data_IF_282162235081
#
_entry.id   IF_282162235081
#
_cell.length_a   1.000
_cell.length_b   1.000
_cell.length_c   1.000
_cell.angle_alpha   90.00
_cell.angle_beta   90.00
_cell.angle_gamma   90.00
#
_symmetry.space_group_name_H-M   'P 1'
#
loop_
_entity.id
_entity.type
_entity.pdbx_description
1 polymer ?
#
# COMPACT_ATOMS: atom_id res chain seq x y z
N UNK A 1 39.20 -0.24 -19.95
CA UNK A 1 39.77 0.10 -18.35
C UNK A 1 38.81 0.75 -17.38
N UNK A 2 37.64 0.73 -17.28
CA UNK A 2 36.74 1.37 -16.28
C UNK A 2 35.47 0.25 -15.52
N UNK A 3 35.99 -1.02 -15.70
CA UNK A 3 34.73 -2.39 -15.49
C UNK A 3 35.37 -2.61 -14.10
N UNK A 4 36.36 -2.44 -13.36
CA UNK A 4 36.60 -2.58 -12.28
C UNK A 4 36.32 -1.65 -11.04
N UNK A 5 36.62 -0.63 -11.32
CA UNK A 5 35.93 0.60 -9.88
C UNK A 5 33.83 0.24 -10.10
N UNK A 6 33.14 0.18 -11.03
CA UNK A 6 32.05 -0.49 -11.49
C UNK A 6 31.75 -1.49 -10.52
N UNK A 7 32.67 -2.60 -9.57
CA UNK A 7 32.75 -3.43 -8.70
C UNK A 7 32.37 -2.78 -7.74
N UNK A 8 33.52 -1.64 -7.30
CA UNK A 8 33.66 -1.33 -5.80
C UNK A 8 32.42 -0.19 -5.53
N UNK A 9 31.85 0.09 -6.49
CA UNK A 9 30.68 1.15 -6.27
C UNK A 9 29.50 0.77 -5.66
N UNK A 10 28.86 0.69 -4.40
CA UNK A 10 27.41 0.53 -4.07
C UNK A 10 26.77 0.08 -5.48
N UNK A 11 26.10 -0.81 -5.67
CA UNK A 11 24.96 -0.67 -6.75
C UNK A 11 23.96 -0.36 -6.58
N UNK A 12 23.24 0.18 -7.82
CA UNK A 12 22.06 0.22 -8.38
C UNK A 12 20.58 -0.98 -7.45
N UNK A 13 21.41 -2.20 -7.74
CA UNK A 13 20.74 -3.46 -7.17
C UNK A 13 20.23 -2.97 -6.05
N UNK A 14 21.02 -2.73 -4.67
CA UNK A 14 20.73 -2.11 -3.33
C UNK A 14 19.21 -1.52 -3.34
N UNK A 15 18.69 -0.72 -3.90
CA UNK A 15 17.70 -0.09 -4.17
C UNK A 15 16.10 -0.86 -4.34
N UNK A 16 16.26 -1.46 -5.83
CA UNK A 16 15.32 -2.38 -6.13
C UNK A 16 15.15 -3.69 -5.00
N UNK A 17 16.22 -4.26 -4.52
CA UNK A 17 15.95 -5.36 -3.23
C UNK A 17 14.95 -4.59 -2.71
N UNK A 18 15.63 -3.25 -1.60
CA UNK A 18 14.52 -2.77 -0.82
C UNK A 18 13.55 -2.65 -0.99
N UNK A 19 12.89 -1.85 -2.12
CA UNK A 19 11.53 -1.94 -2.81
C UNK A 19 10.84 -3.27 -2.91
N UNK A 20 11.67 -3.89 -3.15
CA UNK A 20 10.85 -5.75 -3.38
C UNK A 20 10.63 -5.82 -1.94
N UNK A 21 11.83 -5.68 -0.83
CA UNK A 21 11.73 -6.20 0.08
C UNK A 21 10.32 -5.57 0.92
N UNK A 22 10.36 -4.45 0.41
CA UNK A 22 9.14 -3.22 0.99
C UNK A 22 8.12 -3.65 0.57
N UNK A 23 7.51 -4.00 -0.87
CA UNK A 23 6.63 -4.45 -1.28
C UNK A 23 5.52 -5.82 -0.76
N UNK A 24 6.71 -6.70 -0.60
CA UNK A 24 6.40 -7.68 0.14
C UNK A 24 6.08 -7.77 1.22
N UNK A 25 6.38 -7.30 2.20
CA UNK A 25 5.56 -6.77 3.66
C UNK A 25 4.30 -5.70 3.38
N UNK A 26 4.11 -4.67 2.48
CA UNK A 26 2.73 -4.50 2.03
C UNK A 26 1.88 -4.95 1.39
N UNK A 27 2.18 -6.15 0.80
CA UNK A 27 1.15 -7.39 0.20
C UNK A 27 1.08 -8.43 1.36
N UNK A 28 2.10 -8.47 2.78
CA UNK A 28 1.67 -9.53 3.72
C UNK A 28 0.24 -8.93 4.79
N UNK A 29 0.42 -7.13 4.58
CA UNK A 29 -0.36 -6.48 5.40
C UNK A 29 -2.08 -6.16 4.67
N UNK A 30 -1.77 -6.21 3.25
CA UNK A 30 -3.07 -6.21 2.66
C UNK A 30 -3.63 -7.57 2.85
N UNK A 31 -2.94 -8.63 3.00
CA UNK A 31 -3.41 -9.97 3.00
C UNK A 31 -4.52 -10.25 4.48
N UNK A 32 -2.95 -10.00 5.61
CA UNK A 32 -3.58 -9.70 6.74
C UNK A 32 -4.98 -8.94 7.27
N UNK A 33 -4.86 -7.57 6.82
CA UNK A 33 -6.32 -6.65 6.85
C UNK A 33 -7.11 -7.55 6.22
N UNK A 34 -7.33 -8.05 4.86
CA UNK A 34 -8.19 -9.08 4.53
C UNK A 34 -8.87 -9.99 4.84
N UNK A 35 -8.08 -10.93 5.91
CA UNK A 35 -8.15 -11.74 6.83
C UNK A 35 -8.87 -11.09 8.16
N UNK A 36 -8.52 -10.20 8.60
CA UNK A 36 -9.31 -9.24 9.96
C UNK A 36 -10.38 -9.17 9.53
N UNK A 37 -10.57 -8.32 8.48
CA UNK A 37 -12.41 -8.56 7.78
C UNK A 37 -12.95 -9.45 7.64
N UNK A 38 -12.49 -10.72 7.25
CA UNK A 38 -13.56 -12.28 7.57
C UNK A 38 -13.47 -12.37 8.76
N UNK A 39 -13.01 -11.13 10.48
CA UNK A 39 -13.44 -11.76 11.30
C UNK A 39 -13.19 -12.77 12.15
N UNK A 40 -12.43 -14.05 11.92
CA UNK A 40 -11.73 -14.85 12.24
C UNK A 40 -10.10 -14.71 12.64
N UNK A 41 -9.80 -14.70 14.18
CA UNK A 41 -8.57 -14.35 14.26
C UNK A 41 -8.24 -13.01 14.81
N UNK A 42 -9.57 -11.69 14.86
CA UNK A 42 -8.62 -10.46 14.59
C UNK A 42 -7.64 -10.06 15.18
N UNK A 43 -7.60 -10.75 16.80
CA UNK A 43 -6.21 -10.04 17.50
C UNK A 43 -4.94 -10.49 16.77
N UNK A 44 -4.91 -11.71 16.38
CA UNK A 44 -3.61 -12.33 15.67
C UNK A 44 -3.51 -11.32 14.54
N UNK A 45 -4.36 -11.08 13.23
CA UNK A 45 -4.92 -10.76 12.75
C UNK A 45 -4.02 -9.12 12.63
N UNK A 46 -4.71 -7.99 13.55
CA UNK A 46 -4.50 -6.74 14.32
C UNK A 46 -2.67 -7.15 14.54
N UNK A 47 -2.50 -8.12 15.59
CA UNK A 47 -1.07 -7.91 16.18
C UNK A 47 0.19 -8.22 14.44
N UNK A 48 -0.15 -9.16 13.54
CA UNK A 48 0.71 -9.09 12.34
C UNK A 48 0.63 -8.06 11.14
N UNK A 49 -0.50 -7.31 11.50
CA UNK A 49 -0.27 -6.02 10.91
C UNK A 49 0.34 -4.98 11.14
N UNK A 50 0.30 -4.72 12.67
CA UNK A 50 1.61 -3.72 13.11
C UNK A 50 2.96 -4.62 12.91
N UNK A 51 3.52 -5.39 13.31
CA UNK A 51 3.85 -6.25 12.96
C UNK A 51 5.12 -5.87 11.43
N UNK A 52 4.40 -6.08 10.51
CA UNK A 52 4.72 -5.81 9.18
C UNK A 52 4.50 -4.19 8.90
N UNK A 53 4.04 -3.64 9.58
CA UNK A 53 4.48 -1.57 9.44
C UNK A 53 5.46 -1.97 10.49
N UNK A 54 5.90 -2.15 11.13
CA UNK A 54 6.60 -2.10 11.91
C UNK A 54 8.11 -2.38 11.13
N UNK A 55 8.25 -3.41 10.51
CA UNK A 55 9.31 -4.34 9.22
C UNK A 55 9.09 -3.27 8.42
N UNK A 56 8.24 -2.85 8.23
CA UNK A 56 8.44 -1.35 6.72
C UNK A 56 9.04 -0.47 6.98
N UNK A 57 8.62 0.41 8.03
CA UNK A 57 9.07 1.36 8.70
C UNK A 57 10.61 1.28 8.34
N UNK A 58 11.23 0.11 8.96
CA UNK A 58 12.59 -0.43 9.26
C UNK A 58 13.39 -0.20 7.88
N UNK A 59 12.98 -0.77 6.91
CA UNK A 59 13.24 -0.87 5.35
C UNK A 59 12.88 0.38 4.58
N UNK A 60 12.16 1.65 5.08
CA UNK A 60 11.96 2.90 4.70
C UNK A 60 13.05 3.29 5.39
N UNK A 61 13.42 3.17 6.57
CA UNK A 61 14.59 3.96 7.05
C UNK A 61 15.90 3.46 6.25
N UNK A 62 16.08 1.90 6.17
CA UNK A 62 17.12 1.84 5.21
C UNK A 62 17.53 2.55 3.81
N UNK A 63 16.04 2.42 3.06
CA UNK A 63 16.48 3.25 1.93
C UNK A 63 16.41 4.55 2.41
N UNK A 64 16.05 5.71 2.83
CA UNK A 64 16.12 6.60 3.02
C UNK A 64 17.68 6.89 3.46
N UNK A 65 18.51 5.99 4.40
CA UNK A 65 19.66 6.42 4.74
C UNK A 65 20.81 5.58 3.38
N UNK A 66 20.14 4.88 2.88
CA UNK A 66 21.11 4.27 1.60
C UNK A 66 20.80 5.83 0.66
N UNK A 67 19.67 6.40 0.16
CA UNK A 67 19.70 7.85 -0.33
C UNK A 67 21.04 8.21 0.51
N UNK A 68 21.40 8.64 1.41
CA UNK A 68 22.45 9.57 1.89
C UNK A 68 23.78 9.33 1.71
N UNK A 69 23.95 7.90 1.94
CA UNK A 69 24.97 7.52 1.55
C UNK A 69 25.46 6.99 0.32
N UNK A 70 24.67 7.10 -0.51
CA UNK A 70 25.10 6.89 -2.28
C UNK A 70 25.05 7.89 -2.78
N UNK A 71 26.51 7.55 -3.46
CA UNK A 71 27.03 8.40 -4.97
C UNK A 71 25.99 8.48 -6.24
N UNK A 72 25.66 7.31 -6.29
CA UNK A 72 25.04 7.08 -7.78
C UNK A 72 23.78 6.49 -7.14
N UNK A 73 22.12 6.56 -7.91
CA UNK A 73 21.08 6.68 -7.61
C UNK A 73 20.76 6.17 -9.05
N UNK A 74 19.72 4.85 -9.18
CA UNK A 74 18.90 4.41 -10.23
C UNK A 74 18.14 5.48 -10.84
N UNK A 75 17.74 6.37 -10.01
CA UNK A 75 16.75 7.27 -10.48
C UNK A 75 16.88 8.49 -9.79
N UNK A 76 15.69 9.78 -9.69
CA UNK A 76 16.49 10.82 -8.76
C UNK A 76 15.95 10.60 -7.58
N UNK A 77 17.17 11.21 -6.30
CA UNK A 77 16.59 10.87 -4.70
C UNK A 77 15.09 11.55 -4.55
N UNK A 78 14.93 12.45 -5.23
CA UNK A 78 13.36 12.82 -5.17
C UNK A 78 12.58 11.59 -5.49
N UNK A 79 11.94 10.98 -6.28
CA UNK A 79 11.88 9.83 -6.89
C UNK A 79 11.76 8.43 -5.97
N UNK A 80 12.88 8.14 -5.38
CA UNK A 80 13.52 7.22 -4.62
C UNK A 80 12.71 7.49 -3.22
N UNK A 81 12.56 8.60 -2.58
CA UNK A 81 12.14 9.36 -1.67
C UNK A 81 10.87 9.15 -0.75
N UNK A 82 10.06 9.59 -2.68
CA UNK A 82 8.67 9.95 -2.38
C UNK A 82 7.69 8.54 -2.59
N UNK A 83 8.38 7.69 -3.69
CA UNK A 83 8.22 6.23 -3.57
C UNK A 83 8.32 5.16 -2.36
N UNK A 84 9.47 5.09 -1.76
CA UNK A 84 9.37 4.48 -0.48
C UNK A 84 8.00 5.38 0.34
N UNK A 85 8.33 6.49 0.86
CA UNK A 85 7.46 7.40 1.55
C UNK A 85 6.06 6.86 1.39
N UNK A 86 5.56 6.77 -0.30
CA UNK A 86 4.23 6.52 -0.46
C UNK A 86 4.39 4.91 0.12
N UNK A 87 5.13 4.24 -0.41
CA UNK A 87 4.57 2.74 -0.12
C UNK A 87 4.47 2.43 1.48
N UNK A 88 4.87 3.01 2.26
CA UNK A 88 5.01 2.70 3.81
C UNK A 88 3.73 3.64 4.41
N UNK A 89 3.39 5.10 3.46
CA UNK A 89 1.75 5.51 4.17
C UNK A 89 1.00 4.55 3.38
N UNK A 90 0.81 3.43 2.72
CA UNK A 90 0.21 2.41 2.36
C UNK A 90 -0.26 1.33 3.68
N UNK A 91 1.03 0.84 4.03
CA UNK A 91 0.88 -0.32 5.54
C UNK A 91 0.61 0.56 6.26
N UNK A 92 0.85 1.95 6.68
CA UNK A 92 0.65 2.65 7.72
C UNK A 92 -0.93 2.74 7.96
N UNK A 93 -1.63 3.19 6.59
CA UNK A 93 -3.05 3.49 6.71
C UNK A 93 -3.71 1.89 7.00
N UNK A 94 -2.97 0.95 7.11
CA UNK A 94 -3.64 -0.32 7.47
C UNK A 94 -3.40 -0.59 8.48
N UNK A 95 -2.77 -0.31 9.42
CA UNK A 95 -2.28 0.00 10.94
C UNK A 95 -2.88 1.02 11.56
N UNK A 96 -3.14 2.30 10.79
CA UNK A 96 -4.38 3.01 11.02
C UNK A 96 -5.93 2.44 11.77
N UNK A 97 -6.39 1.53 10.28
CA UNK A 97 -7.71 0.74 10.35
C UNK A 97 -7.41 -0.19 11.44
N UNK A 98 -6.07 -1.49 12.30
CA UNK A 98 -6.33 -2.05 13.08
C UNK A 98 -6.16 -0.91 14.38
N UNK A 99 -6.03 0.26 14.66
CA UNK A 99 -5.50 1.17 15.85
C UNK A 99 -7.75 1.34 16.15
N UNK A 100 -8.31 1.75 14.97
CA UNK A 100 -9.47 1.74 15.18
C UNK A 100 -10.15 0.81 15.48
N UNK A 101 -10.33 -0.38 14.64
CA UNK A 101 -10.72 -1.32 15.18
C UNK A 101 -10.49 -2.51 16.90
N UNK A 102 -9.29 -1.72 17.06
CA UNK A 102 -8.72 -2.04 18.65
C UNK A 102 -9.48 -1.32 19.13
N UNK A 103 -9.77 -0.08 19.11
CA UNK A 103 -10.11 0.71 20.10
C UNK A 103 -11.64 0.80 20.08
N UNK A 104 -12.68 0.05 19.13
CA UNK A 104 -14.08 0.07 19.14
C UNK A 104 -14.34 -1.36 19.60
N UNK A 105 -13.34 -1.93 19.84
CA UNK A 105 -13.50 -3.11 19.83
C UNK A 105 -14.11 -4.20 18.96
N UNK A 106 -14.20 -4.01 17.42
CA UNK A 106 -15.20 -4.29 16.46
C UNK A 106 -15.09 -5.48 16.35
N UNK A 107 -15.49 -6.48 16.14
CA UNK A 107 -15.58 -8.22 16.22
C UNK A 107 -16.02 -8.41 14.94
N UNK A 108 -17.20 -7.74 14.38
CA UNK A 108 -18.12 -8.16 12.98
C UNK A 108 -17.91 -7.37 12.08
N UNK A 109 -17.89 -7.50 10.22
CA UNK A 109 -17.34 -6.52 9.65
C UNK A 109 -18.48 -6.99 8.56
N UNK A 110 -18.85 -5.58 7.83
CA UNK A 110 -20.17 -5.80 7.10
C UNK A 110 -19.51 -6.49 5.04
N UNK A 111 -20.61 -7.47 4.83
CA UNK A 111 -20.10 -8.09 3.45
C UNK A 111 -19.22 -7.22 2.74
N UNK A 112 -19.52 -5.86 2.05
CA UNK A 112 -18.88 -4.77 1.31
C UNK A 112 -17.27 -4.28 2.21
N UNK A 113 -16.92 -4.43 3.52
CA UNK A 113 -15.64 -4.46 3.98
C UNK A 113 -14.72 -5.25 3.62
N UNK A 114 -15.64 -6.64 3.66
CA UNK A 114 -14.99 -8.28 3.59
C UNK A 114 -14.37 -7.89 1.83
N UNK A 115 -15.30 -7.30 1.04
CA UNK A 115 -14.76 -7.30 -0.67
C UNK A 115 -14.12 -6.00 -1.21
N UNK A 116 -13.79 -5.18 -0.16
CA UNK A 116 -12.70 -3.99 0.35
C UNK A 116 -11.41 -4.75 0.27
N UNK A 117 -11.52 -5.44 1.29
CA UNK A 117 -10.20 -5.98 1.66
C UNK A 117 -9.51 -7.12 0.59
N UNK A 118 -10.45 -7.65 -0.08
CA UNK A 118 -9.76 -8.42 -1.74
C UNK A 118 -9.55 -6.97 -2.89
N UNK A 119 -9.84 -6.49 -2.90
CA UNK A 119 -10.00 -4.95 -3.39
C UNK A 119 -8.09 -4.32 -3.06
N UNK A 120 -7.90 -4.51 -1.96
CA UNK A 120 -6.59 -3.82 -1.25
C UNK A 120 -5.66 -4.68 -1.71
N UNK A 121 -6.13 -5.93 -1.07
CA UNK A 121 -5.01 -7.11 -1.91
C UNK A 121 -5.06 -7.01 -3.36
N UNK A 122 -5.69 -7.07 -3.80
CA UNK A 122 -5.68 -6.17 -5.61
C UNK A 122 -4.58 -5.61 -5.81
N UNK A 123 -4.69 -4.11 -5.48
CA UNK A 123 -4.06 -3.14 -5.38
C UNK A 123 -2.78 -3.17 -5.22
N UNK A 124 -2.40 -3.86 -3.45
CA UNK A 124 -1.10 -4.12 -3.25
C UNK A 124 -0.09 -4.92 -4.08
N UNK A 125 -0.95 -6.20 -5.30
CA UNK A 125 -0.08 -6.92 -6.07
C UNK A 125 0.61 -6.36 -7.04
N UNK A 126 -0.60 -5.38 -7.60
CA UNK A 126 0.12 -4.58 -8.94
C UNK A 126 0.96 -3.38 -8.63
N UNK A 127 0.78 -3.06 -7.51
CA UNK A 127 2.22 -2.61 -6.61
C UNK A 127 3.32 -3.47 -7.15
N UNK A 128 2.91 -4.51 -6.21
CA UNK A 128 4.80 -5.68 -6.06
C UNK A 128 4.76 -6.01 -7.47
N UNK A 129 3.81 -5.75 -8.25
CA UNK A 129 4.36 -6.33 -9.71
C UNK A 129 5.06 -4.99 -10.22
N UNK A 130 4.77 -4.14 -10.06
CA UNK A 130 5.70 -3.00 -10.57
C UNK A 130 6.70 -2.85 -10.36
N UNK A 131 7.08 -2.73 -8.96
CA UNK A 131 8.55 -2.87 -8.03
C UNK A 131 9.78 -3.19 -9.03
N UNK A 132 9.55 -4.51 -9.49
CA UNK A 132 10.71 -4.84 -10.48
C UNK A 132 11.03 -4.33 -12.04
N UNK A 133 10.03 -4.02 -12.27
CA UNK A 133 9.74 -3.71 -13.57
C UNK A 133 10.46 -1.88 -13.71
N UNK A 134 10.78 -1.13 -12.61
CA UNK A 134 11.64 0.05 -12.62
C UNK A 134 12.93 -0.16 -12.84
N UNK A 135 13.60 -1.36 -12.67
CA UNK A 135 14.97 -1.86 -13.10
C UNK A 135 15.45 -1.67 -14.55
N UNK A 136 14.35 -1.71 -15.35
CA UNK A 136 14.57 -1.06 -16.73
C UNK A 136 13.23 -0.29 -17.26
N UNK A 137 12.96 0.68 -16.61
CA UNK A 137 11.47 1.55 -16.96
C UNK A 137 11.28 1.52 -18.14
N UNK A 138 12.43 2.25 -18.82
CA UNK A 138 12.23 2.38 -20.56
C UNK A 138 11.65 1.41 -21.37
N UNK A 139 11.69 -0.06 -20.78
CA UNK A 139 11.81 -1.46 -21.26
C UNK A 139 10.63 -1.77 -21.29
N UNK A 140 9.88 -1.16 -19.61
CA UNK A 140 8.91 -1.77 -19.14
C UNK A 140 7.61 -0.80 -19.38
N UNK A 141 7.79 0.64 -19.86
CA UNK A 141 6.79 1.89 -19.89
C UNK A 141 5.55 1.33 -20.23
N UNK A 142 5.48 0.43 -20.62
CA UNK A 142 4.06 -0.01 -21.69
C UNK A 142 3.14 -1.12 -20.20
N UNK A 143 3.99 -2.01 -19.76
CA UNK A 143 3.42 -2.58 -18.73
C UNK A 143 2.91 -1.75 -17.20
N UNK A 144 4.43 -1.03 -17.15
CA UNK A 144 4.15 -0.25 -16.37
C UNK A 144 2.89 1.30 -15.81
N UNK A 145 2.55 2.08 -17.34
CA UNK A 145 1.12 2.41 -17.48
C UNK A 145 -0.29 1.55 -17.69
N UNK A 146 -0.07 0.19 -18.13
CA UNK A 146 -1.29 -0.79 -18.15
C UNK A 146 -1.17 -0.76 -16.44
N UNK A 147 -0.44 -0.64 -15.32
CA UNK A 147 -0.63 -1.17 -14.22
C UNK A 147 -1.05 -0.04 -13.52
N UNK A 148 -0.73 1.04 -13.33
CA UNK A 148 -1.07 2.17 -13.28
C UNK A 148 -2.53 2.45 -13.42
N UNK A 149 -3.46 2.12 -14.58
CA UNK A 149 -4.95 2.28 -15.22
C UNK A 149 -5.30 1.34 -14.68
N UNK A 150 -4.84 -0.14 -14.03
CA UNK A 150 -5.17 -1.29 -13.34
C UNK A 150 -5.78 -0.73 -11.99
N UNK A 151 -4.63 0.34 -10.94
CA UNK A 151 -4.71 0.73 -9.79
C UNK A 151 -6.04 1.59 -10.55
N UNK A 152 -5.74 2.07 -11.10
CA UNK A 152 -7.51 3.74 -11.02
C UNK A 152 -8.36 2.83 -11.04
N UNK A 153 -8.97 1.78 -11.90
CA UNK A 153 -9.87 0.99 -11.96
C UNK A 153 -10.21 0.17 -10.31
N UNK A 154 -8.98 0.10 -9.88
CA UNK A 154 -9.56 -0.84 -8.32
C UNK A 154 -9.60 0.02 -7.65
N UNK A 155 -9.44 1.34 -7.66
CA UNK A 155 -9.87 2.61 -6.64
C UNK A 155 -11.23 2.84 -6.86
N UNK A 156 -11.42 3.15 -7.96
CA UNK A 156 -12.68 3.44 -8.75
C UNK A 156 -13.58 2.18 -7.80
N UNK A 157 -13.71 1.12 -7.76
CA UNK A 157 -14.46 -0.06 -7.45
C UNK A 157 -14.35 0.18 -5.78
N UNK A 158 -13.56 0.37 -5.45
CA UNK A 158 -12.94 0.69 -3.57
C UNK A 158 -14.54 1.83 -3.62
N UNK A 159 -14.07 2.95 -4.22
CA UNK A 159 -14.91 4.36 -3.91
C UNK A 159 -16.46 3.86 -4.05
N UNK A 160 -16.89 2.82 -5.25
CA UNK A 160 -18.30 2.32 -5.44
C UNK A 160 -18.50 1.77 -4.30
N UNK A 161 -18.16 1.02 -3.40
CA UNK A 161 -18.06 0.00 -2.31
C UNK A 161 -18.02 0.94 -1.15
N UNK A 162 -17.46 1.94 -1.16
CA UNK A 162 -17.40 2.58 -0.15
C UNK A 162 -18.91 3.48 0.21
N UNK A 163 -19.18 3.68 -1.14
CA UNK A 163 -20.35 4.72 -0.88
C UNK A 163 -22.07 3.79 -0.54
N UNK A 164 -21.71 2.70 -1.48
CA UNK A 164 -22.67 1.51 -1.01
C UNK A 164 -22.96 1.05 0.12
N UNK A 165 -21.59 1.03 1.08
CA UNK A 165 -21.37 0.79 2.45
C UNK A 165 -21.84 1.64 3.00
N UNK A 166 -21.25 3.21 3.14
CA UNK A 166 -22.11 4.29 4.00
C UNK A 166 -23.83 3.97 3.67
N UNK A 167 -24.05 4.31 2.63
CA UNK A 167 -25.78 4.09 2.39
C UNK A 167 -26.27 2.75 3.09
N UNK A 168 -25.84 2.09 3.38
CA UNK A 168 -26.57 0.42 3.75
C UNK A 168 -26.57 0.91 5.15
N UNK A 169 -25.41 1.81 5.93
CA UNK A 169 -24.94 1.51 7.37
C UNK A 169 -26.57 2.38 7.51
N UNK A 170 -26.61 3.71 6.76
CA UNK A 170 -27.48 4.64 6.97
C UNK A 170 -28.95 4.24 6.96
N UNK A 171 -29.34 3.12 6.53
CA UNK A 171 -30.53 2.49 5.95
C UNK A 171 -30.69 1.20 7.24
N UNK A 172 -29.35 1.22 7.60
CA UNK A 172 -29.44 0.02 8.90
C UNK A 172 -30.18 0.63 10.79
N UNK A 173 -28.68 1.52 10.65
CA UNK A 173 -28.27 1.83 11.87
C UNK A 173 -28.76 3.92 12.00
N UNK A 174 -28.90 4.24 11.43
CA UNK A 174 -28.74 6.00 10.76
C UNK A 174 -30.25 6.41 12.21
N UNK A 175 -31.30 5.15 12.59
CA UNK A 175 -32.53 5.70 13.06
C UNK A 175 -31.86 5.59 14.90
N UNK A 176 -31.78 4.23 14.53
CA UNK A 176 -31.71 3.72 15.90
C UNK A 176 -30.26 3.54 16.89
N UNK A 177 -29.11 3.03 15.97
CA UNK A 177 -27.72 3.02 16.72
C UNK A 177 -26.66 4.57 15.83
N UNK A 178 -26.62 5.65 16.03
CA UNK A 178 -25.96 6.93 15.62
C UNK A 178 -24.80 6.03 15.58
N UNK A 179 -24.11 5.24 17.05
CA UNK A 179 -22.88 4.61 17.37
C UNK A 179 -22.20 3.27 15.99
N UNK A 180 -22.96 2.70 15.92
CA UNK A 180 -22.95 1.56 14.97
C UNK A 180 -22.35 2.06 13.66
N UNK A 181 -23.17 3.33 13.50
CA UNK A 181 -22.94 3.96 12.24
C UNK A 181 -21.60 4.83 11.50
N UNK A 182 -21.25 5.43 13.17
CA UNK A 182 -20.38 6.52 13.10
C UNK A 182 -19.31 5.43 12.84
N UNK A 183 -19.06 4.36 14.01
CA UNK A 183 -17.74 3.28 13.61
C UNK A 183 -17.87 2.94 12.48
N UNK A 184 -18.67 1.89 11.97
CA UNK A 184 -18.66 1.47 10.14
C UNK A 184 -18.58 2.60 9.52
N UNK A 185 -18.78 3.66 9.14
CA UNK A 185 -18.28 4.64 8.45
C UNK A 185 -16.85 5.34 8.65
N UNK A 186 -16.28 5.34 9.77
CA UNK A 186 -15.19 5.82 9.77
C UNK A 186 -14.21 4.37 9.90
N UNK A 187 -14.70 3.32 9.66
CA UNK A 187 -13.79 2.06 8.89
C UNK A 187 -13.76 1.80 7.55
N UNK A 188 -15.19 2.24 6.66
CA UNK A 188 -15.06 1.92 5.64
C UNK A 188 -14.40 3.37 4.86
N UNK A 189 -14.52 4.22 5.72
CA UNK A 189 -13.45 5.60 5.20
C UNK A 189 -11.60 5.63 5.00
N UNK A 190 -11.64 4.36 6.03
CA UNK A 190 -10.05 3.60 6.44
C UNK A 190 -9.58 2.56 5.28
N UNK A 191 -10.61 2.07 4.80
CA UNK A 191 -10.57 1.23 3.72
C UNK A 191 -10.53 1.77 2.68
N UNK A 192 -11.40 2.62 2.06
CA UNK A 192 -11.10 3.39 1.22
C UNK A 192 -9.65 4.05 0.67
N UNK A 193 -9.35 4.66 2.05
CA UNK A 193 -7.77 5.74 2.06
C UNK A 193 -6.79 4.26 1.81
N UNK A 194 -7.25 3.29 1.95
CA UNK A 194 -5.60 2.39 2.11
C UNK A 194 -5.55 2.22 0.62
N UNK A 195 -6.57 1.71 -0.42
CA UNK A 195 -6.85 2.32 -1.60
C UNK A 195 -5.94 3.17 -2.57
N UNK A 196 -6.57 4.30 -1.75
CA UNK A 196 -6.17 5.96 -2.19
C UNK A 196 -4.62 5.54 -1.72
N UNK A 197 -4.08 5.14 -0.89
CA UNK A 197 -2.27 4.98 -0.92
C UNK A 197 -1.82 3.78 -1.88
N UNK A 198 -1.90 3.08 -2.50
CA UNK A 198 -1.85 2.65 -3.47
C UNK A 198 -1.77 3.46 -4.88
N UNK A 199 -3.03 3.78 -5.03
CA UNK A 199 -3.07 4.66 -6.54
C UNK A 199 -1.82 5.93 -5.90
N UNK A 200 -1.67 6.34 -5.19
CA UNK A 200 -0.37 7.39 -4.82
C UNK A 200 0.52 6.51 -5.19
N UNK A 201 1.16 5.29 -4.28
CA UNK A 201 2.34 4.80 -5.43
C UNK A 201 2.31 4.82 -7.07
N UNK A 202 0.66 3.99 -7.14
CA UNK A 202 1.31 4.16 -8.72
C UNK A 202 1.71 5.54 -9.28
N UNK A 203 0.69 6.41 -9.07
CA UNK A 203 1.12 8.14 -9.38
C UNK A 203 2.85 8.40 -9.39
N UNK A 204 3.42 8.10 -8.01
CA UNK A 204 4.55 8.43 -7.90
C UNK A 204 5.59 7.33 -9.10
N UNK A 205 5.19 5.95 -9.26
CA UNK A 205 5.37 5.09 -10.35
C UNK A 205 5.58 5.85 -12.01
N UNK A 206 4.31 6.31 -11.93
CA UNK A 206 4.04 7.16 -13.22
C UNK A 206 5.09 8.30 -13.72
N UNK A 207 5.06 8.88 -12.48
CA UNK A 207 6.56 10.34 -12.39
C UNK A 207 7.51 9.46 -12.65
N UNK A 208 8.10 8.58 -12.37
CA UNK A 208 9.04 8.12 -12.46
C UNK A 208 9.40 7.37 -14.33
N UNK A 209 7.88 6.90 -14.47
CA UNK A 209 8.20 6.54 -15.82
C UNK A 209 8.27 8.41 -17.00
N UNK A 210 7.34 9.08 -16.72
CA UNK A 210 7.62 10.33 -17.37
C UNK A 210 9.10 10.77 -17.50
N UNK A 211 10.26 10.62 -16.36
CA UNK A 211 10.93 11.31 -16.17
C UNK A 211 12.09 10.74 -16.59
N UNK A 212 12.05 9.11 -17.41
CA UNK A 212 12.90 8.34 -17.20
C UNK A 212 12.32 8.02 -19.18
N UNK A 213 11.93 8.05 -19.92
CA UNK A 213 10.85 7.66 -20.80
C UNK A 213 11.32 9.07 -21.98
#
# INVERSE_FOLDING_TARGET
MLGWFRKLLPREDRFFDLFERHSRTVVGGAEALQQLLGGNDIDRWCQKIVDLENEADGITAEVLLAVRRSFITPFDRGDIKDLIQSMDDAIDMMHKTVKTVKLFEVREFDPLMREMGGVIVQAARLVAEAIPLLSKVGANAARLNAIAEEVMRVEGRADDLHEQGLKDLFRHHGRSDPMAYLIGSEIYGQLEKVVDRFEDVANEISGIVIENV
#
